data_IF_732261361297
#
_entry.id   IF_732261361297
#
_cell.length_a   1.000
_cell.length_b   1.000
_cell.length_c   1.000
_cell.angle_alpha   90.00
_cell.angle_beta   90.00
_cell.angle_gamma   90.00
#
_symmetry.space_group_name_H-M   'P 1'
#
loop_
_entity.id
_entity.type
_entity.pdbx_description
1 polymer ?
#
# COMPACT_ATOMS: atom_id res chain seq x y z
N UNK A 1 -25.97 24.90 19.91
CA UNK A 1 -24.47 25.23 19.70
C UNK A 1 -24.42 25.69 18.06
N UNK A 2 -24.59 27.22 17.74
CA UNK A 2 -24.93 27.92 16.39
C UNK A 2 -24.15 27.24 15.84
N UNK A 3 -24.72 27.17 14.49
CA UNK A 3 -24.12 26.51 13.20
C UNK A 3 -23.90 28.05 12.53
N UNK A 4 -22.89 28.41 12.46
CA UNK A 4 -22.11 29.41 12.05
C UNK A 4 -21.78 28.89 10.31
N UNK A 5 -22.08 29.61 9.46
CA UNK A 5 -21.74 29.99 8.17
C UNK A 5 -21.02 29.32 7.13
N UNK A 6 -22.02 28.46 6.04
CA UNK A 6 -21.21 27.74 5.12
C UNK A 6 -19.38 28.01 4.60
N UNK A 7 -19.29 26.91 4.81
CA UNK A 7 -18.03 26.20 4.72
C UNK A 7 -17.58 26.23 2.80
N UNK A 8 -18.34 26.60 2.07
CA UNK A 8 -18.51 26.72 0.73
C UNK A 8 -17.48 27.57 -0.04
N UNK A 9 -16.96 28.81 0.75
CA UNK A 9 -16.32 29.94 0.57
C UNK A 9 -14.39 29.71 0.77
N UNK A 10 -14.15 28.68 1.72
CA UNK A 10 -13.22 28.57 2.39
C UNK A 10 -11.93 27.90 1.55
N UNK A 11 -12.52 27.37 0.60
CA UNK A 11 -11.12 26.51 -0.38
C UNK A 11 -11.38 27.08 -1.58
N UNK A 12 -10.35 27.98 -1.94
CA UNK A 12 -10.10 28.66 -3.51
C UNK A 12 -9.33 27.29 -3.83
N UNK A 13 -9.38 27.06 -5.01
CA UNK A 13 -8.87 25.75 -5.95
C UNK A 13 -7.41 26.43 -6.15
N UNK A 14 -6.34 25.25 -5.46
CA UNK A 14 -4.77 25.80 -5.18
C UNK A 14 -4.73 25.56 -6.92
N UNK A 15 -3.92 26.18 -7.18
CA UNK A 15 -3.49 26.36 -8.73
C UNK A 15 -2.60 25.51 -9.19
N UNK A 16 -3.47 24.17 -9.80
CA UNK A 16 -2.48 23.28 -9.89
C UNK A 16 -2.12 23.20 -10.96
N UNK A 17 -0.83 23.31 -10.82
CA UNK A 17 0.57 22.80 -11.77
C UNK A 17 0.17 21.19 -12.10
N UNK A 18 0.51 20.62 -13.07
CA UNK A 18 0.34 19.59 -13.66
C UNK A 18 1.56 18.82 -12.78
N UNK A 19 1.24 17.31 -12.79
CA UNK A 19 2.14 16.77 -11.61
C UNK A 19 3.03 16.56 -13.16
N UNK A 20 4.21 16.28 -12.66
CA UNK A 20 5.40 16.38 -13.65
C UNK A 20 5.21 14.54 -13.99
N UNK A 21 5.06 14.33 -15.47
CA UNK A 21 5.29 12.89 -15.78
C UNK A 21 6.42 11.99 -15.68
N UNK A 22 7.51 12.66 -15.01
CA UNK A 22 8.85 12.21 -14.44
C UNK A 22 9.19 12.19 -13.05
N UNK A 23 8.44 11.42 -12.24
CA UNK A 23 8.35 11.25 -10.77
C UNK A 23 8.23 10.03 -10.29
N UNK A 24 9.39 8.96 -9.45
CA UNK A 24 10.70 10.11 -9.10
C UNK A 24 11.39 10.50 -10.11
N UNK A 25 12.76 10.87 -10.17
CA UNK A 25 13.76 11.33 -10.28
C UNK A 25 14.75 10.05 -10.62
N UNK A 26 15.78 9.72 -11.26
CA UNK A 26 17.01 8.55 -11.59
C UNK A 26 17.15 8.43 -10.09
N UNK A 27 17.24 9.19 -8.88
CA UNK A 27 17.71 8.73 -7.60
C UNK A 27 16.76 8.71 -7.03
N UNK A 28 15.39 8.37 -7.12
CA UNK A 28 13.69 8.24 -6.54
C UNK A 28 13.67 9.02 -5.83
N UNK A 29 14.26 10.71 -6.15
CA UNK A 29 13.10 11.45 -5.39
C UNK A 29 11.96 12.02 -6.02
N UNK A 30 10.86 12.53 -5.32
CA UNK A 30 10.19 13.16 -5.68
C UNK A 30 10.16 14.62 -5.05
N UNK A 31 10.67 15.37 -5.91
CA UNK A 31 11.19 16.80 -5.00
C UNK A 31 12.05 16.41 -4.63
N UNK A 32 12.01 17.56 -3.28
CA UNK A 32 13.22 16.83 -2.01
C UNK A 32 12.88 15.55 -1.03
N UNK A 33 11.91 14.78 -1.38
CA UNK A 33 11.33 14.02 -0.27
C UNK A 33 11.42 12.50 -1.71
N UNK A 34 11.80 11.26 -0.45
CA UNK A 34 12.17 9.72 -1.27
C UNK A 34 14.06 9.72 -0.86
N UNK A 35 14.68 9.11 -2.00
CA UNK A 35 15.91 8.27 -1.98
C UNK A 35 16.04 7.23 -1.48
N UNK A 36 17.69 7.30 -1.50
CA UNK A 36 17.71 5.79 -0.70
C UNK A 36 19.03 6.05 0.93
N UNK A 37 18.22 6.09 1.92
CA UNK A 37 18.78 6.46 3.02
C UNK A 37 18.48 4.95 3.65
N UNK A 38 19.44 4.25 3.36
CA UNK A 38 19.76 2.98 3.95
C UNK A 38 20.93 2.66 4.30
N UNK A 39 21.90 1.33 5.06
CA UNK A 39 23.03 0.86 4.90
C UNK A 39 23.62 0.59 3.68
N UNK A 40 24.75 0.54 3.39
CA UNK A 40 26.17 0.45 2.41
C UNK A 40 25.73 -1.04 1.90
N UNK A 41 25.99 -2.06 3.27
CA UNK A 41 25.16 -3.57 3.16
C UNK A 41 24.19 -3.89 2.03
N UNK A 42 22.78 -2.92 1.97
CA UNK A 42 22.09 -2.80 1.04
C UNK A 42 22.21 -2.56 0.19
N UNK A 43 22.48 -1.55 -0.44
CA UNK A 43 22.53 -1.30 -1.67
C UNK A 43 22.81 -2.09 -2.98
N UNK A 44 23.47 -3.40 -2.74
CA UNK A 44 23.46 -3.97 -3.93
C UNK A 44 21.86 -4.82 -4.67
N UNK A 45 21.21 -5.11 -2.54
CA UNK A 45 20.06 -5.26 -3.00
C UNK A 45 19.35 -4.68 -3.49
N UNK A 46 19.37 -3.77 -3.16
CA UNK A 46 18.22 -2.24 -3.33
C UNK A 46 18.52 -2.03 -5.06
N UNK A 47 19.51 -1.98 -5.47
CA UNK A 47 20.21 -1.66 -7.30
C UNK A 47 19.47 -3.12 -7.92
N UNK A 48 19.74 -4.23 -7.47
CA UNK A 48 19.27 -5.73 -8.05
C UNK A 48 17.44 -5.07 -7.98
N UNK A 49 16.75 -4.98 -6.96
CA UNK A 49 15.90 -4.83 -7.16
C UNK A 49 15.29 -3.44 -7.97
N UNK A 50 15.75 -2.83 -7.90
CA UNK A 50 15.47 -1.37 -8.83
C UNK A 50 15.88 -1.99 -10.72
N UNK A 51 16.78 -2.54 -10.96
CA UNK A 51 16.61 -3.10 -12.45
C UNK A 51 15.59 -3.97 -12.13
N UNK A 52 15.60 -5.35 -11.80
CA UNK A 52 14.48 -6.41 -11.96
C UNK A 52 13.13 -5.55 -12.03
N UNK A 53 12.89 -4.58 -11.23
CA UNK A 53 11.14 -3.82 -11.64
C UNK A 53 11.41 -3.21 -12.57
N UNK A 54 12.50 -2.38 -13.04
CA UNK A 54 12.62 -1.22 -14.67
C UNK A 54 12.47 -2.26 -15.57
N UNK A 55 13.02 -3.62 -15.33
CA UNK A 55 13.09 -4.66 -16.66
C UNK A 55 11.23 -5.29 -16.77
N UNK A 56 11.46 -5.96 -15.30
CA UNK A 56 10.34 -6.82 -15.80
C UNK A 56 8.52 -5.83 -15.60
N UNK A 57 8.49 -5.36 -14.68
CA UNK A 57 7.00 -4.50 -14.58
C UNK A 57 6.87 -3.87 -16.21
N UNK A 58 7.43 -3.32 -16.76
CA UNK A 58 6.60 -3.23 -17.67
C UNK A 58 6.88 -3.68 -19.03
N UNK A 59 7.15 -5.01 -18.75
CA UNK A 59 7.25 -6.66 -19.75
C UNK A 59 5.43 -6.79 -19.69
N UNK A 60 5.08 -7.06 -21.09
CA UNK A 60 3.53 -7.44 -21.70
C UNK A 60 3.66 -9.00 -20.99
N UNK A 61 4.75 -9.63 -20.74
CA UNK A 61 3.91 -11.05 -20.39
C UNK A 61 3.93 -10.74 -18.82
N UNK A 62 4.33 -9.97 -17.83
CA UNK A 62 4.36 -9.95 -16.60
C UNK A 62 2.92 -9.05 -16.14
N UNK A 63 2.62 -8.25 -17.26
CA UNK A 63 1.56 -7.37 -16.64
C UNK A 63 0.29 -8.45 -17.43
N UNK A 64 0.45 -9.67 -18.27
CA UNK A 64 -0.90 -10.06 -18.21
C UNK A 64 -0.83 -11.23 -17.06
N UNK A 65 0.26 -11.83 -16.34
CA UNK A 65 0.12 -12.74 -15.40
C UNK A 65 0.00 -11.82 -14.09
N UNK A 66 0.28 -10.83 -13.85
CA UNK A 66 -0.45 -9.91 -12.97
C UNK A 66 -1.19 -9.24 -12.96
N UNK A 67 -1.97 -8.72 -14.22
CA UNK A 67 -3.78 -9.08 -14.50
C UNK A 67 -4.11 -10.09 -14.21
N UNK A 68 -4.28 -11.33 -14.82
CA UNK A 68 -4.45 -12.64 -14.27
C UNK A 68 -4.86 -12.75 -12.77
N UNK A 69 -3.76 -12.99 -12.09
CA UNK A 69 -3.97 -12.83 -10.73
C UNK A 69 -4.82 -11.74 -9.95
N UNK A 70 -4.92 -10.38 -10.31
CA UNK A 70 -5.88 -9.67 -9.81
C UNK A 70 -7.23 -10.05 -10.01
N UNK A 71 -7.50 -10.40 -11.35
CA UNK A 71 -8.79 -10.80 -11.81
C UNK A 71 -9.37 -12.13 -10.97
N UNK A 72 -8.51 -12.89 -10.82
CA UNK A 72 -8.83 -14.76 -10.91
C UNK A 72 -8.39 -14.88 -9.32
N UNK A 73 -7.75 -14.46 -8.25
CA UNK A 73 -6.97 -14.55 -7.03
C UNK A 73 -7.58 -13.42 -6.49
N UNK A 74 -7.24 -12.20 -6.89
CA UNK A 74 -7.78 -11.35 -5.86
C UNK A 74 -8.89 -10.66 -6.04
N UNK A 75 -9.54 -11.09 -6.97
CA UNK A 75 -11.41 -11.11 -7.20
C UNK A 75 -11.47 -9.48 -7.97
N UNK A 76 -10.62 -8.67 -8.39
CA UNK A 76 -10.88 -7.74 -9.34
C UNK A 76 -11.49 -7.84 -10.31
N UNK A 77 -11.84 -6.71 -11.23
CA UNK A 77 -12.20 -5.21 -10.21
C UNK A 77 -13.32 -5.43 -8.80
N UNK A 78 -12.98 -4.51 -8.09
CA UNK A 78 -13.78 -4.15 -6.63
C UNK A 78 -14.85 -3.52 -6.61
N UNK A 79 -16.28 -3.44 -6.16
CA UNK A 79 -17.00 -2.76 -6.44
C UNK A 79 -16.77 -1.34 -6.25
N UNK A 80 -17.33 -0.28 -6.71
CA UNK A 80 -18.08 1.25 -6.20
C UNK A 80 -19.32 1.24 -6.00
N UNK A 81 -19.68 1.37 -4.56
CA UNK A 81 -21.32 0.75 -3.86
C UNK A 81 -21.06 2.28 -3.29
N UNK A 82 -22.49 3.07 -4.03
CA UNK A 82 -23.20 3.96 -3.41
C UNK A 82 -24.11 3.89 -2.11
N UNK A 83 -23.15 4.30 -1.15
CA UNK A 83 -23.62 4.37 0.22
C UNK A 83 -25.13 5.70 0.54
N UNK A 84 -26.05 4.97 0.37
CA UNK A 84 -27.58 6.46 0.04
C UNK A 84 -27.86 6.31 1.31
N UNK A 85 -27.19 5.77 2.39
CA UNK A 85 -27.61 5.80 3.82
C UNK A 85 -26.73 6.90 3.80
N UNK A 86 -25.62 6.72 3.95
CA UNK A 86 -24.60 7.47 4.73
C UNK A 86 -24.55 8.52 3.96
N UNK A 87 -25.08 8.52 2.19
CA UNK A 87 -25.17 10.22 1.59
C UNK A 87 -26.29 10.99 2.23
N UNK A 88 -27.85 10.28 2.50
CA UNK A 88 -28.94 10.46 3.46
C UNK A 88 -28.48 11.77 4.93
N UNK A 89 -27.72 10.41 5.60
CA UNK A 89 -27.30 11.18 6.83
C UNK A 89 -26.23 12.06 6.64
N UNK A 90 -25.50 12.53 5.94
CA UNK A 90 -24.33 13.81 5.48
C UNK A 90 -25.34 14.89 5.17
N UNK A 91 -26.59 15.10 4.34
CA UNK A 91 -27.59 15.63 3.52
C UNK A 91 -27.10 16.72 2.85
N UNK A 92 -26.21 15.94 2.21
CA UNK A 92 -25.49 17.15 1.49
C UNK A 92 -24.80 15.45 -0.05
N UNK A 93 -23.45 15.58 0.33
CA UNK A 93 -22.23 15.02 -0.35
C UNK A 93 -22.97 13.47 -1.07
N UNK A 94 -22.88 12.87 -2.08
CA UNK A 94 -23.29 11.00 -2.23
C UNK A 94 -21.67 10.52 -1.89
N UNK A 95 -21.96 9.47 -1.33
CA UNK A 95 -20.68 9.07 -0.82
C UNK A 95 -20.85 7.85 -1.34
N UNK A 96 -19.74 7.46 -2.33
CA UNK A 96 -19.64 6.22 -2.60
C UNK A 96 -18.06 5.41 -1.94
N UNK A 97 -18.27 3.94 -1.42
CA UNK A 97 -17.10 3.24 -1.17
C UNK A 97 -16.49 2.41 -2.09
N UNK A 98 -15.33 2.80 -2.17
CA UNK A 98 -14.19 1.58 -3.04
C UNK A 98 -13.85 0.09 -2.18
N UNK A 99 -14.89 -0.37 -2.17
CA UNK A 99 -14.93 -1.77 -1.83
C UNK A 99 -13.68 -2.93 -1.64
N UNK A 100 -12.85 -2.45 -1.44
CA UNK A 100 -11.04 -3.15 -1.15
C UNK A 100 -11.00 -4.33 0.16
N UNK A 101 -12.08 -3.97 0.66
CA UNK A 101 -12.79 -4.65 1.84
C UNK A 101 -12.91 -6.24 1.17
N UNK A 102 -13.26 -6.09 -0.19
CA UNK A 102 -13.76 -7.17 -0.84
C UNK A 102 -12.82 -8.26 -1.29
N UNK A 103 -11.42 -7.81 -1.38
CA UNK A 103 -10.13 -7.93 -2.21
C UNK A 103 -9.95 -9.06 -0.97
N UNK A 104 -9.69 -10.44 -1.94
CA UNK A 104 -9.11 -11.55 -1.34
C UNK A 104 -8.31 -11.01 -0.12
N UNK A 105 -8.07 -11.89 0.32
CA UNK A 105 -7.59 -11.51 2.35
C UNK A 105 -8.54 -10.34 3.15
N UNK A 106 -9.11 -9.36 2.11
CA UNK A 106 -10.15 -8.78 3.19
C UNK A 106 -9.27 -7.28 3.05
N UNK A 107 -8.63 -6.91 1.82
CA UNK A 107 -7.67 -5.66 2.17
C UNK A 107 -6.98 -5.62 0.66
N UNK A 108 -6.68 -4.25 0.57
CA UNK A 108 -6.07 -3.62 -0.63
C UNK A 108 -4.54 -4.28 -0.41
N UNK A 109 -3.69 -4.43 0.36
CA UNK A 109 -2.51 -5.22 0.42
C UNK A 109 -2.15 -6.25 -0.48
N UNK A 110 -3.47 -7.15 -0.61
CA UNK A 110 -3.01 -8.21 -1.88
C UNK A 110 -2.70 -7.36 -2.96
N UNK A 111 -2.72 -6.09 -3.43
CA UNK A 111 -2.54 -5.85 -4.78
C UNK A 111 -0.84 -5.84 -5.06
N UNK A 112 -0.58 -4.97 -3.92
CA UNK A 112 1.04 -5.04 -4.38
C UNK A 112 1.80 -6.54 -3.48
N UNK A 113 0.89 -7.18 -2.74
CA UNK A 113 1.72 -8.51 -2.22
C UNK A 113 2.01 -9.42 -3.21
N UNK A 114 0.84 -9.91 -4.03
CA UNK A 114 0.88 -10.41 -5.21
C UNK A 114 1.75 -9.63 -6.15
N UNK A 115 1.73 -8.41 -6.74
CA UNK A 115 2.78 -7.77 -7.39
C UNK A 115 4.13 -8.17 -7.43
N UNK A 116 4.49 -7.92 -5.81
CA UNK A 116 5.82 -8.07 -5.44
C UNK A 116 6.22 -9.47 -5.73
N UNK A 117 5.10 -10.42 -5.46
CA UNK A 117 5.65 -12.01 -5.29
C UNK A 117 6.20 -12.56 -6.59
N UNK A 118 5.20 -12.35 -7.66
CA UNK A 118 5.99 -12.31 -9.06
C UNK A 118 6.50 -11.81 -9.27
N UNK A 119 7.28 -10.60 -8.91
CA UNK A 119 8.54 -9.96 -9.18
C UNK A 119 9.69 -10.36 -8.50
N UNK A 120 9.15 -10.99 -7.68
CA UNK A 120 10.20 -12.09 -6.65
C UNK A 120 10.77 -13.58 -7.20
N UNK A 121 9.01 -13.98 -7.83
CA UNK A 121 9.27 -15.02 -9.18
C UNK A 121 9.90 -15.07 -10.04
N UNK A 122 9.97 -14.07 -11.06
CA UNK A 122 10.63 -13.59 -11.93
C UNK A 122 12.41 -13.29 -11.80
N UNK A 123 12.80 -12.70 -10.47
CA UNK A 123 14.06 -12.37 -10.12
C UNK A 123 14.59 -13.84 -9.82
N UNK A 124 13.63 -14.94 -9.45
CA UNK A 124 14.30 -16.45 -9.28
C UNK A 124 14.56 -16.46 -8.18
N UNK A 125 13.64 -15.41 -6.91
CA UNK A 125 14.07 -15.64 -5.32
C UNK A 125 12.66 -16.80 -5.04
N UNK A 126 13.68 -17.42 -3.77
CA UNK A 126 12.41 -18.86 -2.99
C UNK A 126 11.96 -18.08 -2.31
N UNK A 127 12.32 -17.42 -1.60
CA UNK A 127 11.64 -16.55 0.13
C UNK A 127 11.07 -15.39 0.18
N UNK A 128 10.45 -15.13 0.85
CA UNK A 128 9.83 -13.87 1.17
C UNK A 128 9.68 -13.63 2.87
N UNK A 129 10.32 -12.56 2.65
CA UNK A 129 10.21 -12.15 3.97
C UNK A 129 9.57 -10.81 3.84
N UNK A 130 8.64 -10.47 5.28
CA UNK A 130 8.32 -8.89 5.47
C UNK A 130 7.90 -8.73 7.20
N UNK A 131 7.45 -7.52 7.13
CA UNK A 131 7.39 -7.28 8.16
C UNK A 131 5.53 -6.57 8.79
N UNK A 132 5.34 -6.10 9.51
CA UNK A 132 3.34 -6.37 9.94
C UNK A 132 3.38 -5.85 11.20
N UNK A 133 2.50 -5.09 11.43
CA UNK A 133 1.97 -4.38 12.59
C UNK A 133 0.74 -5.40 12.83
N UNK A 134 -0.56 -4.62 12.41
CA UNK A 134 -2.26 -5.18 12.62
C UNK A 134 -2.39 -6.44 12.09
N UNK A 135 -1.32 -6.58 11.01
CA UNK A 135 -1.44 -8.66 10.82
C UNK A 135 -1.76 -8.79 9.00
N UNK A 136 -2.34 -7.39 8.66
CA UNK A 136 -2.71 -7.58 7.10
C UNK A 136 -2.00 -7.89 6.16
N UNK A 137 -1.01 -7.30 6.64
CA UNK A 137 0.20 -7.46 5.40
C UNK A 137 1.14 -8.33 5.49
N UNK A 138 1.08 -9.28 6.71
CA UNK A 138 1.73 -9.85 6.85
C UNK A 138 0.77 -11.65 6.34
N UNK A 139 -0.30 -11.45 7.16
CA UNK A 139 -1.74 -12.34 6.08
C UNK A 139 -1.44 -12.61 4.50
N UNK A 140 -1.95 -11.05 3.91
CA UNK A 140 -1.11 -10.96 2.39
C UNK A 140 0.38 -11.71 1.69
N UNK A 141 1.19 -11.14 2.47
CA UNK A 141 2.19 -11.77 2.13
C UNK A 141 2.51 -13.31 2.29
N UNK A 142 1.79 -14.15 3.06
CA UNK A 142 1.62 -15.30 3.54
C UNK A 142 0.84 -16.04 2.51
N UNK A 143 -0.29 -15.56 2.18
CA UNK A 143 -0.74 -15.95 0.99
C UNK A 143 -0.39 -15.95 0.15
N UNK A 144 -0.01 -14.99 -0.89
CA UNK A 144 1.17 -14.51 -2.43
C UNK A 144 2.72 -15.83 -2.00
N UNK A 145 2.69 -15.53 -0.62
CA UNK A 145 4.37 -16.85 -0.49
C UNK A 145 2.96 -18.15 -1.02
N UNK A 146 2.45 -18.55 -0.24
CA UNK A 146 1.30 -20.28 -0.25
C UNK A 146 1.00 -20.17 -1.96
N UNK A 147 0.94 -19.42 -2.83
CA UNK A 147 0.36 -19.46 -4.18
C UNK A 147 1.86 -19.35 -4.74
N UNK A 148 2.89 -18.89 -4.86
CA UNK A 148 3.66 -19.20 -5.76
C UNK A 148 5.10 -20.33 -5.12
N UNK A 149 4.48 -21.20 -4.14
CA UNK A 149 5.45 -21.78 -3.10
C UNK A 149 6.47 -21.53 -3.13
N UNK A 150 6.46 -20.25 -2.63
CA UNK A 150 7.83 -19.69 -1.83
C UNK A 150 7.72 -19.92 -0.14
N UNK A 151 8.94 -20.16 0.49
CA UNK A 151 8.59 -20.23 1.93
C UNK A 151 8.77 -18.50 2.39
N UNK A 152 8.40 -18.13 3.08
CA UNK A 152 7.17 -16.92 4.06
C UNK A 152 7.71 -17.19 5.30
N UNK A 153 8.47 -15.79 6.04
CA UNK A 153 9.08 -15.18 7.37
C UNK A 153 8.67 -13.99 7.66
N UNK A 154 7.39 -13.78 8.21
CA UNK A 154 6.47 -12.16 8.60
C UNK A 154 7.65 -11.69 10.34
N UNK A 155 8.43 -11.23 10.09
CA UNK A 155 8.52 -10.27 10.99
C UNK A 155 7.31 -9.38 11.86
N UNK A 156 7.58 -9.61 13.14
CA UNK A 156 6.18 -8.91 13.87
C UNK A 156 6.38 -8.87 15.21
N UNK A 157 6.01 -7.58 16.02
CA UNK A 157 6.32 -7.02 17.04
C UNK A 157 5.54 -8.08 18.06
N UNK A 158 6.11 -8.43 19.51
CA UNK A 158 5.77 -9.33 20.78
C UNK A 158 4.30 -8.67 21.17
N UNK A 159 4.04 -7.26 21.38
CA UNK A 159 2.59 -7.03 21.58
C UNK A 159 1.43 -7.33 20.11
N UNK A 160 2.21 -6.56 19.36
CA UNK A 160 1.27 -7.38 17.55
C UNK A 160 0.85 -8.53 17.85
N UNK A 161 1.57 -9.41 18.25
CA UNK A 161 1.19 -10.73 18.06
C UNK A 161 0.29 -10.89 19.04
N UNK A 162 0.00 -11.11 19.95
CA UNK A 162 -0.67 -10.66 21.62
C UNK A 162 -1.59 -10.36 20.69
N UNK A 163 -1.95 -8.98 20.66
CA UNK A 163 -3.04 -7.95 20.11
C UNK A 163 -3.62 -8.79 18.70
N UNK A 164 -3.15 -9.65 18.22
CA UNK A 164 -3.50 -9.97 16.79
C UNK A 164 -3.54 -11.40 16.45
N UNK A 165 -3.59 -11.94 17.40
CA UNK A 165 -3.92 -13.42 17.69
C UNK A 165 -4.31 -13.82 16.10
N UNK A 166 -6.16 -13.55 15.75
CA UNK A 166 -6.48 -14.50 14.36
C UNK A 166 -5.78 -14.08 13.06
N UNK A 167 -4.80 -12.64 13.04
CA UNK A 167 -4.05 -12.67 11.23
C UNK A 167 -2.66 -13.91 11.71
N UNK A 168 -2.10 -13.76 13.40
CA UNK A 168 -0.86 -14.46 13.75
C UNK A 168 -1.41 -16.26 12.96
N UNK A 169 -2.59 -16.37 13.74
CA UNK A 169 -3.27 -18.07 13.27
C UNK A 169 -3.43 -18.53 11.39
N UNK A 170 -3.92 -17.24 10.84
CA UNK A 170 -3.72 -17.02 9.57
C UNK A 170 -2.29 -17.38 8.80
N UNK A 171 -1.78 -16.30 9.45
CA UNK A 171 -0.41 -16.48 8.39
C UNK A 171 0.58 -17.54 8.77
N UNK A 172 0.17 -18.48 9.88
CA UNK A 172 0.41 -19.82 10.82
C UNK A 172 -0.24 -20.89 9.47
N UNK A 173 -0.95 -20.87 9.64
CA UNK A 173 -2.44 -21.99 8.39
C UNK A 173 -1.98 -21.44 7.18
N UNK A 174 -1.25 -20.44 6.78
CA UNK A 174 -0.73 -20.15 5.62
C UNK A 174 0.67 -20.88 5.24
N UNK A 175 1.21 -21.55 6.25
CA UNK A 175 2.86 -22.12 6.03
C UNK A 175 3.64 -20.85 6.63
N UNK A 176 3.43 -19.68 6.78
CA UNK A 176 4.35 -18.13 7.44
C UNK A 176 4.51 -18.72 8.75
N UNK A 177 6.38 -18.14 8.68
CA UNK A 177 6.59 -18.46 10.00
C UNK A 177 6.76 -16.80 10.65
N UNK A 178 6.15 -17.08 11.89
CA UNK A 178 5.88 -15.47 12.29
C UNK A 178 6.94 -15.41 13.04
N UNK A 179 7.84 -14.81 13.08
CA UNK A 179 9.23 -14.18 13.71
C UNK A 179 8.94 -12.84 14.86
N UNK A 180 9.11 -13.14 16.28
CA UNK A 180 8.81 -12.52 17.33
C UNK A 180 9.48 -11.11 17.39
N UNK A 181 9.48 -9.61 17.45
CA UNK A 181 10.62 -9.05 17.81
C UNK A 181 9.98 -8.55 18.99
N UNK A 182 11.14 -8.34 19.64
CA UNK A 182 10.92 -7.85 21.41
C UNK A 182 12.20 -6.77 21.30
N UNK A 183 12.74 -6.18 19.96
CA UNK A 183 13.34 -5.09 20.34
C UNK A 183 13.18 -3.97 20.25
N UNK A 184 13.65 -2.63 20.97
CA UNK A 184 12.76 -1.44 20.72
C UNK A 184 11.49 -1.56 21.38
N UNK A 185 10.21 -0.68 20.98
CA UNK A 185 8.88 -0.72 21.62
C UNK A 185 8.38 -1.98 21.24
N UNK A 186 8.50 -2.91 20.37
CA UNK A 186 8.29 -3.98 19.63
C UNK A 186 6.95 -3.58 18.81
N UNK A 187 6.97 -2.43 18.20
CA UNK A 187 6.45 -2.10 17.24
C UNK A 187 6.83 -2.12 15.80
N UNK A 188 5.55 -2.10 14.57
CA UNK A 188 5.97 -2.23 13.20
C UNK A 188 7.70 -1.50 12.82
N UNK A 189 8.01 -0.56 13.26
CA UNK A 189 9.59 0.24 13.10
C UNK A 189 10.34 -0.92 13.75
N UNK A 190 10.37 -1.49 14.61
CA UNK A 190 11.44 -2.52 15.43
C UNK A 190 11.64 -3.77 13.82
N UNK A 191 9.84 -4.31 13.59
CA UNK A 191 10.18 -5.10 12.85
C UNK A 191 10.58 -5.00 11.39
N UNK A 192 10.25 -4.03 11.16
CA UNK A 192 11.41 -3.18 10.09
C UNK A 192 12.58 -2.93 9.86
N UNK A 193 13.06 -2.63 10.74
CA UNK A 193 14.57 -2.62 11.30
C UNK A 193 14.73 -4.24 11.36
N UNK A 194 14.41 -5.13 11.65
CA UNK A 194 14.88 -6.12 11.84
C UNK A 194 14.59 -7.15 10.47
N UNK A 195 13.49 -7.06 9.75
CA UNK A 195 13.44 -6.92 8.38
C UNK A 195 14.30 -7.00 8.06
N UNK A 196 15.03 -6.16 7.50
CA UNK A 196 15.71 -5.01 6.77
C UNK A 196 17.46 -6.06 6.93
N UNK A 197 17.44 -6.00 8.42
CA UNK A 197 18.69 -6.13 9.04
C UNK A 197 19.19 -7.78 8.26
N UNK A 198 17.83 -8.77 8.83
CA UNK A 198 17.68 -10.31 8.15
C UNK A 198 17.88 -10.16 6.80
N UNK A 199 17.37 -9.24 5.88
CA UNK A 199 17.82 -9.38 4.38
C UNK A 199 18.94 -9.07 3.99
N UNK A 200 19.93 -8.17 4.54
CA UNK A 200 21.41 -8.08 4.46
C UNK A 200 21.57 -9.50 4.00
N UNK A 201 21.91 -10.49 5.33
CA UNK A 201 22.35 -11.76 5.22
C UNK A 201 21.71 -13.13 4.23
N UNK A 202 20.31 -12.48 3.83
CA UNK A 202 19.66 -13.43 2.68
C UNK A 202 19.23 -12.99 1.37
N UNK A 203 20.18 -11.93 1.23
CA UNK A 203 19.84 -11.37 -0.31
C UNK A 203 19.33 -12.06 -1.56
N UNK A 204 20.82 -13.19 -1.54
CA UNK A 204 20.92 -14.28 -2.79
C UNK A 204 19.51 -14.81 -3.09
N UNK A 205 18.80 -15.46 -2.38
CA UNK A 205 17.40 -16.16 -2.04
C UNK A 205 15.93 -15.55 -1.53
N UNK A 206 16.43 -14.68 -1.23
CA UNK A 206 15.57 -13.95 -0.10
C UNK A 206 14.62 -12.44 -0.94
N UNK A 207 13.71 -12.14 -1.25
CA UNK A 207 13.05 -11.17 -1.40
C UNK A 207 12.46 -10.18 -0.25
N UNK A 208 12.05 -9.20 0.01
CA UNK A 208 11.61 -7.98 0.72
C UNK A 208 10.28 -7.61 0.66
N UNK A 209 8.95 -8.01 0.99
CA UNK A 209 8.11 -7.52 0.64
C UNK A 209 7.63 -6.61 1.77
N UNK A 210 8.02 -5.08 1.03
CA UNK A 210 7.16 -4.31 1.70
C UNK A 210 5.80 -3.93 1.74
N UNK A 211 5.39 -3.32 2.71
CA UNK A 211 3.53 -3.35 2.89
C UNK A 211 3.35 -1.87 2.43
N UNK A 212 4.45 -0.90 2.06
CA UNK A 212 3.43 0.71 1.89
C UNK A 212 4.44 1.61 1.01
N UNK A 213 4.12 2.52 0.65
CA UNK A 213 4.61 3.64 -0.26
C UNK A 213 5.65 4.08 0.52
N UNK A 214 6.52 3.84 1.58
CA UNK A 214 7.42 4.48 2.29
C UNK A 214 8.67 3.32 2.14
N UNK A 215 9.97 3.70 2.73
CA UNK A 215 11.21 3.34 2.65
C UNK A 215 11.83 3.71 1.21
N UNK A 216 13.38 2.78 1.07
CA UNK A 216 14.22 3.20 -0.04
C UNK A 216 13.41 3.01 -1.33
N UNK A 217 13.93 3.57 -2.41
CA UNK A 217 13.17 4.25 -3.52
C UNK A 217 14.42 2.21 -4.01
N UNK A 218 13.50 1.61 -5.07
CA UNK A 218 12.33 1.69 -5.45
C UNK A 218 11.01 1.44 -5.21
N UNK A 219 10.90 1.04 -3.59
CA UNK A 219 9.61 0.79 -3.32
C UNK A 219 8.60 1.45 -3.13
N UNK A 220 8.62 3.03 -3.12
CA UNK A 220 7.90 3.87 -2.72
C UNK A 220 7.02 3.90 -4.24
N UNK A 221 7.27 3.47 -5.68
CA UNK A 221 7.33 3.78 -7.10
C UNK A 221 6.49 2.19 -7.33
N UNK A 222 7.24 0.99 -6.63
CA UNK A 222 6.86 -0.04 -6.80
C UNK A 222 5.59 -0.26 -6.35
N UNK A 223 5.73 -0.21 -5.37
CA UNK A 223 4.04 0.04 -3.83
C UNK A 223 2.94 0.79 -5.03
N UNK A 224 3.38 1.69 -5.13
CA UNK A 224 2.03 3.03 -5.71
C UNK A 224 2.02 2.25 -7.24
N UNK A 225 2.72 1.84 -8.21
CA UNK A 225 2.28 0.98 -9.63
C UNK A 225 1.49 -0.41 -9.62
N UNK A 226 1.95 -1.05 -8.08
CA UNK A 226 0.97 -2.13 -7.66
C UNK A 226 -0.38 -1.64 -7.05
N UNK A 227 -0.34 -0.87 -6.50
CA UNK A 227 -1.79 -0.74 -5.84
C UNK A 227 -2.87 1.03 -6.83
N UNK A 228 -1.96 1.18 -8.19
CA UNK A 228 -2.93 1.86 -8.82
C UNK A 228 -4.28 1.55 -9.63
N UNK A 229 -4.22 0.57 -9.57
CA UNK A 229 -5.50 0.00 -9.86
C UNK A 229 -6.83 0.22 -9.22
N UNK A 230 -6.85 0.56 -7.95
CA UNK A 230 -7.47 1.19 -7.19
C UNK A 230 -8.12 2.22 -7.69
N UNK A 231 -7.46 3.21 -8.15
CA UNK A 231 -8.19 4.23 -8.72
C UNK A 231 -8.48 4.55 -10.38
N UNK A 232 -7.25 3.60 -10.88
CA UNK A 232 -7.85 3.27 -12.70
C UNK A 232 -9.53 2.36 -12.30
N UNK A 233 -9.87 1.31 -11.33
CA UNK A 233 -11.37 0.89 -11.44
C UNK A 233 -11.96 1.64 -11.22
N UNK A 234 -11.68 2.87 -9.67
CA UNK A 234 -12.61 3.78 -9.29
C UNK A 234 -12.62 5.28 -10.12
N UNK A 235 -11.88 5.60 -11.50
CA UNK A 235 -12.45 6.50 -12.52
C UNK A 235 -12.96 5.71 -13.41
N UNK A 236 -13.22 4.32 -13.90
CA UNK A 236 -13.85 3.73 -14.73
C UNK A 236 -15.10 3.59 -14.59
N UNK A 237 -15.20 3.30 -12.93
CA UNK A 237 -16.78 2.94 -12.26
C UNK A 237 -17.66 3.93 -11.88
N UNK A 238 -16.77 4.95 -11.45
CA UNK A 238 -17.65 6.58 -11.08
C UNK A 238 -17.71 7.39 -12.38
N UNK A 239 -17.03 7.34 -13.40
CA UNK A 239 -18.03 7.54 -14.83
C UNK A 239 -18.86 6.96 -15.27
N UNK A 240 -18.95 5.70 -15.14
CA UNK A 240 -19.92 4.73 -15.62
C UNK A 240 -21.70 5.05 -14.44
N UNK A 241 -20.98 5.41 -13.74
CA UNK A 241 -22.21 5.28 -12.64
C UNK A 241 -22.36 6.79 -12.49
N UNK A 242 -22.15 8.43 -12.85
CA UNK A 242 -22.11 9.13 -12.23
C UNK A 242 -22.29 10.63 -13.42
N UNK A 243 -21.41 9.54 -14.48
CA UNK A 243 -21.12 10.40 -16.16
C UNK A 243 -20.19 11.94 -15.80
N UNK A 244 -19.39 11.75 -14.64
CA UNK A 244 -18.13 12.72 -14.12
C UNK A 244 -17.44 12.51 -13.53
N UNK A 245 -16.70 12.87 -13.20
CA UNK A 245 -15.44 12.58 -12.27
C UNK A 245 -15.97 13.28 -10.59
N UNK A 246 -15.19 12.58 -9.38
CA UNK A 246 -15.72 12.86 -8.21
C UNK A 246 -15.46 14.10 -7.79
N UNK A 247 -16.05 14.88 -7.10
CA UNK A 247 -15.32 16.21 -6.61
C UNK A 247 -14.08 15.95 -5.58
N UNK A 248 -14.27 14.62 -5.01
CA UNK A 248 -13.27 14.53 -3.81
C UNK A 248 -12.33 12.90 -3.87
N UNK A 249 -11.89 12.83 -3.09
CA UNK A 249 -11.67 11.24 -3.12
C UNK A 249 -10.57 11.63 -1.88
N UNK A 250 -11.14 10.59 -0.84
CA UNK A 250 -11.02 10.71 0.86
C UNK A 250 -10.14 8.72 0.86
N UNK A 251 -9.20 9.06 1.56
CA UNK A 251 -8.26 7.47 2.13
C UNK A 251 -7.56 7.68 3.26
N UNK A 252 -7.33 6.72 3.98
CA UNK A 252 -6.77 6.97 4.85
C UNK A 252 -5.28 6.52 4.93
N UNK A 253 -4.19 7.58 5.99
CA UNK A 253 -2.80 7.83 5.37
C UNK A 253 -2.71 7.18 7.00
N UNK A 254 -1.79 5.73 6.89
CA UNK A 254 -0.79 5.37 7.62
C UNK A 254 0.71 5.48 6.77
N UNK A 255 1.16 4.56 6.28
CA UNK A 255 2.19 4.56 5.24
C UNK A 255 2.05 4.80 3.83
N UNK A 256 0.58 5.26 3.63
CA UNK A 256 0.43 5.26 2.40
C UNK A 256 -0.25 4.81 1.16
N UNK A 257 0.04 3.62 1.46
CA UNK A 257 -0.52 2.94 0.11
C UNK A 257 -2.05 2.48 -0.72
N UNK A 258 -2.95 2.87 0.42
CA UNK A 258 -4.18 2.53 -0.29
C UNK A 258 -4.59 4.18 -0.62
N UNK A 259 -4.04 4.88 -0.10
CA UNK A 259 -4.33 6.68 -0.76
C UNK A 259 -3.47 6.79 -2.33
N UNK A 260 -2.08 6.33 -2.63
CA UNK A 260 -1.37 6.55 -3.38
C UNK A 260 -2.21 5.54 -4.35
N UNK A 261 -2.78 4.53 -4.21
CA UNK A 261 -3.36 3.43 -5.26
C UNK A 261 -4.75 4.28 -5.76
N UNK A 262 -5.51 5.06 -4.91
CA UNK A 262 -6.76 5.46 -4.60
C UNK A 262 -6.48 7.01 -5.94
N UNK A 263 -5.63 7.77 -5.11
CA UNK A 263 -4.93 9.33 -5.44
C UNK A 263 -4.41 9.69 -7.13
N UNK A 264 -3.51 8.21 -7.21
CA UNK A 264 -2.23 8.20 -8.33
C UNK A 264 -2.79 8.38 -10.16
N UNK A 265 -4.14 7.97 -9.84
CA UNK A 265 -4.49 8.11 -11.64
C UNK A 265 -5.21 9.32 -11.97
N UNK A 266 -5.95 9.60 -10.48
CA UNK A 266 -6.61 11.18 -10.63
C UNK A 266 -5.44 12.50 -10.35
N UNK A 267 -4.39 12.71 -10.42
CA UNK A 267 -3.26 13.44 -10.14
C UNK A 267 -3.34 14.46 -11.08
N UNK A 268 -3.78 14.41 -12.30
CA UNK A 268 -3.64 15.69 -13.27
C UNK A 268 -5.56 15.69 -13.38
N UNK A 269 -6.68 15.68 -12.51
CA UNK A 269 -7.65 15.99 -12.40
C UNK A 269 -8.11 16.85 -11.90
N UNK A 270 -9.76 17.39 -11.98
CA UNK A 270 -9.94 18.52 -11.06
C UNK A 270 -10.76 17.89 -9.95
N UNK A 271 -9.66 16.97 -9.11
CA UNK A 271 -10.50 16.27 -8.42
C UNK A 271 -9.84 16.24 -6.56
N UNK A 272 -10.04 16.96 -5.83
CA UNK A 272 -9.92 17.38 -4.58
C UNK A 272 -8.95 15.53 -3.53
N UNK A 273 -8.10 15.58 -2.94
CA UNK A 273 -7.51 14.34 -2.60
C UNK A 273 -7.12 14.54 -0.73
N UNK A 274 -8.28 13.86 0.08
CA UNK A 274 -7.85 14.45 1.05
C UNK A 274 -6.83 13.07 2.03
N UNK A 275 -6.22 13.40 2.33
CA UNK A 275 -5.35 11.83 3.27
C UNK A 275 -5.73 12.37 4.84
N UNK A 276 -6.07 11.32 5.04
CA UNK A 276 -6.91 11.71 7.01
C UNK A 276 -5.63 10.22 7.62
N UNK A 277 -4.86 11.07 8.26
CA UNK A 277 -3.99 10.47 9.27
C UNK A 277 -4.55 10.48 11.15
N UNK A 278 -3.88 9.30 11.20
CA UNK A 278 -4.81 9.20 12.56
C UNK A 278 -4.04 9.84 14.17
N UNK A 279 -4.90 10.88 14.54
CA UNK A 279 -4.42 11.48 15.27
C UNK A 279 -4.09 11.56 17.00
N UNK A 280 -3.70 10.26 16.98
CA UNK A 280 -3.55 9.31 18.37
C UNK A 280 -4.25 9.88 19.54
N UNK A 281 -3.64 10.65 20.35
CA UNK A 281 -4.32 10.83 22.00
C UNK A 281 -4.63 12.56 21.77
N UNK A 282 -4.39 13.08 19.87
CA UNK A 282 -5.02 14.29 19.88
C UNK A 282 -3.34 14.88 19.70
N UNK A 283 -3.22 15.72 18.61
CA UNK A 283 -2.27 16.79 18.08
C UNK A 283 -2.06 17.65 19.20
N UNK A 284 -2.56 18.34 19.67
CA UNK A 284 -2.42 19.44 20.92
C UNK A 284 -2.14 18.55 21.80
N UNK A 285 -2.11 17.75 22.34
CA UNK A 285 -1.52 16.50 23.39
C UNK A 285 -0.12 16.32 23.27
N UNK A 286 0.56 16.34 21.94
CA UNK A 286 2.06 16.05 21.43
C UNK A 286 2.02 14.48 21.63
N UNK A 287 0.84 13.58 21.63
CA UNK A 287 0.77 12.49 21.64
C UNK A 287 0.05 12.04 19.88
N UNK A 288 0.66 12.16 18.96
CA UNK A 288 -0.02 12.15 18.09
C UNK A 288 0.60 10.58 17.81
N UNK A 289 -0.30 10.24 16.38
CA UNK A 289 0.30 8.33 16.01
C UNK A 289 1.57 8.30 14.96
N UNK A 290 2.32 9.91 14.65
CA UNK A 290 3.75 10.24 13.60
C UNK A 290 4.68 9.88 14.64
#
# INVERSE_FOLDING_TARGET
>A
MCIEENAADKFKPLKREKFPDQFPDKRGHFGLYGGRYVAETLMPAILELEEAFNKFEPDPAFQEEFHNLLRRYAGRPTPLFHAKRLSHYLKGAAVYLKREDLAHTGAHKINNTLGQALLAQWMGKKKLIAETGAGQHGVATATAAALFGMECRIFMGTEDIERQAANVKRMKLLGAKVIPVSSGTGTLKDAMNEAMRFWVGAVRDTFYVIGSVAGPHPYPLMVREFQKVIGEETKNQVIEQTRRLPNMLIACVGGGSNAMGLFHPFMNDAVEMVGVEAAGKGIAAGKHAA
#
